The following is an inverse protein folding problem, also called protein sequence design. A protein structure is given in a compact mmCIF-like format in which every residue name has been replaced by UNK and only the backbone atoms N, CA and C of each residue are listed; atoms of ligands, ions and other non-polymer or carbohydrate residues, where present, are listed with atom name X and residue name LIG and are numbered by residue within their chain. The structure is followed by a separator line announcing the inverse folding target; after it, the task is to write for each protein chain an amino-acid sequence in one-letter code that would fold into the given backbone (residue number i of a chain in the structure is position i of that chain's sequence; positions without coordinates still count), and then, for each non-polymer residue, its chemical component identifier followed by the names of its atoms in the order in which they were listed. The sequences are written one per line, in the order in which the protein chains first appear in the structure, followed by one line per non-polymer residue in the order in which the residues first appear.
data_IF_076302716439
#
_entry.id   IF_076302716439
#
_cell.length_a   1.000
_cell.length_b   1.000
_cell.length_c   1.000
_cell.angle_alpha   90.00
_cell.angle_beta   90.00
_cell.angle_gamma   90.00
#
_symmetry.space_group_name_H-M   'P 1'
#
loop_
_entity.id
_entity.type
_entity.pdbx_description
1 polymer ?
#
# COMPACT_ATOMS: atom_id res chain seq x y z
N UNK A 1 -12.07 -17.30 10.06
CA UNK A 1 -11.95 -18.42 9.33
C UNK A 1 -11.33 -17.67 7.53
N UNK A 2 -10.37 -18.46 7.00
CA UNK A 2 -9.52 -17.98 5.78
C UNK A 2 -10.87 -17.41 4.99
N UNK A 3 -11.93 -17.70 4.48
CA UNK A 3 -12.55 -17.20 3.71
C UNK A 3 -12.90 -15.54 4.26
N UNK A 4 -13.29 -15.49 5.86
CA UNK A 4 -13.39 -13.98 6.30
C UNK A 4 -12.27 -13.11 6.19
N UNK A 5 -11.42 -13.89 5.92
CA UNK A 5 -9.83 -13.22 5.78
C UNK A 5 -9.59 -12.01 4.37
N UNK A 6 -10.32 -13.49 3.17
CA UNK A 6 -10.32 -13.01 1.75
C UNK A 6 -11.24 -11.85 1.74
N UNK A 7 -12.23 -11.81 2.18
CA UNK A 7 -13.39 -11.11 1.57
C UNK A 7 -14.63 -11.76 0.77
N UNK A 8 -14.51 -13.52 1.19
CA UNK A 8 -15.85 -14.08 0.66
C UNK A 8 -16.66 -14.29 1.30
N UNK A 9 -17.37 -13.79 1.42
CA UNK A 9 -19.01 -13.79 2.29
C UNK A 9 -19.27 -14.79 1.38
N UNK A 10 -19.48 -16.01 2.11
CA UNK A 10 -20.08 -17.00 1.80
C UNK A 10 -21.55 -16.47 1.38
N UNK A 11 -21.89 -17.46 0.05
CA UNK A 11 -23.62 -17.56 -0.01
C UNK A 11 -24.00 -18.03 1.07
N UNK A 12 -24.07 -18.92 1.96
CA UNK A 12 -24.27 -19.62 2.58
C UNK A 12 -25.09 -18.44 3.94
N UNK A 13 -24.09 -17.47 4.34
CA UNK A 13 -24.15 -16.27 5.37
C UNK A 13 -25.61 -15.38 4.63
N UNK A 14 -25.41 -15.24 3.13
CA UNK A 14 -26.98 -14.48 2.54
C UNK A 14 -28.26 -15.40 2.69
N UNK A 15 -28.21 -16.87 2.81
CA UNK A 15 -29.09 -17.60 2.80
C UNK A 15 -29.99 -17.95 4.29
N UNK A 16 -29.13 -17.50 5.00
CA UNK A 16 -29.52 -18.37 6.45
C UNK A 16 -30.15 -16.86 6.74
N UNK A 17 -30.65 -15.60 6.06
CA UNK A 17 -31.41 -14.26 6.18
C UNK A 17 -32.43 -14.51 6.09
N UNK A 18 -32.95 -15.74 5.02
CA UNK A 18 -34.47 -15.76 4.26
C UNK A 18 -34.70 -17.22 5.21
N UNK A 19 -35.35 -16.87 6.18
CA UNK A 19 -36.23 -18.07 6.39
C UNK A 19 -36.87 -18.80 6.08
N UNK A 20 -36.73 -20.21 6.09
CA UNK A 20 -37.96 -21.46 5.02
C UNK A 20 -38.45 -21.15 3.99
N UNK A 21 -37.90 -21.73 2.71
CA UNK A 21 -38.39 -22.18 1.80
C UNK A 21 -37.59 -22.88 0.74
N UNK A 22 -37.79 -24.33 1.28
CA UNK A 22 -37.20 -25.18 0.13
C UNK A 22 -35.96 -26.00 0.69
N UNK A 23 -35.43 -25.74 1.57
CA UNK A 23 -33.69 -26.15 1.74
C UNK A 23 -32.90 -27.62 2.08
N UNK A 24 -33.71 -28.41 1.41
CA UNK A 24 -33.32 -30.16 1.55
C UNK A 24 -32.31 -30.08 0.01
N UNK A 25 -32.97 -29.39 -0.97
CA UNK A 25 -32.31 -29.67 -2.50
C UNK A 25 -31.18 -28.53 -2.62
N UNK A 26 -31.03 -27.67 -1.70
CA UNK A 26 -29.99 -26.91 -2.24
C UNK A 26 -28.63 -27.32 -1.22
N UNK A 27 -29.01 -27.52 -0.09
CA UNK A 27 -27.80 -28.42 0.60
C UNK A 27 -27.23 -29.22 0.25
N UNK A 28 -27.93 -30.51 -0.85
CA UNK A 28 -27.47 -31.43 -1.14
C UNK A 28 -26.80 -31.28 -2.65
N UNK A 29 -27.10 -29.87 -3.32
CA UNK A 29 -25.97 -29.81 -4.47
C UNK A 29 -24.62 -29.28 -3.83
N UNK A 30 -24.70 -28.63 -2.39
CA UNK A 30 -23.35 -28.05 -2.06
C UNK A 30 -22.66 -29.26 -1.54
N UNK A 31 -23.21 -30.01 -1.08
CA UNK A 31 -22.23 -30.86 -0.67
C UNK A 31 -22.16 -32.29 -1.18
N UNK A 32 -22.62 -32.24 -2.51
CA UNK A 32 -22.20 -32.81 -3.71
C UNK A 32 -20.36 -32.81 -3.92
N UNK A 33 -19.57 -34.58 -4.23
CA UNK A 33 -18.68 -34.30 -4.41
C UNK A 33 -18.07 -33.67 -5.53
N UNK A 34 -19.13 -33.60 -6.69
CA UNK A 34 -18.71 -32.65 -7.82
C UNK A 34 -18.94 -30.85 -7.65
N UNK A 35 -19.58 -30.61 -6.76
CA UNK A 35 -19.87 -29.03 -6.67
C UNK A 35 -18.30 -28.69 -5.59
N UNK A 36 -17.75 -29.73 -4.95
CA UNK A 36 -16.41 -29.50 -4.51
C UNK A 36 -15.37 -29.24 -5.39
N UNK A 37 -14.91 -30.73 -5.91
CA UNK A 37 -14.21 -30.89 -7.34
C UNK A 37 -14.66 -29.53 -8.30
N UNK A 38 -15.68 -28.84 -8.19
CA UNK A 38 -15.71 -27.31 -9.04
C UNK A 38 -15.37 -26.71 -8.41
N UNK A 39 -15.48 -26.42 -7.27
CA UNK A 39 -14.84 -25.16 -6.60
C UNK A 39 -13.28 -25.12 -6.66
N UNK A 40 -12.70 -26.48 -6.49
CA UNK A 40 -11.77 -27.11 -5.95
C UNK A 40 -10.74 -26.77 -8.14
N UNK A 41 -11.61 -26.61 -8.93
CA UNK A 41 -11.39 -26.66 -10.48
C UNK A 41 -11.15 -25.02 -10.29
N UNK A 42 -12.41 -24.59 -10.01
CA UNK A 42 -12.07 -22.84 -9.70
C UNK A 42 -11.26 -22.24 -9.30
N UNK A 43 -10.95 -22.77 -8.00
CA UNK A 43 -9.76 -22.21 -7.09
C UNK A 43 -8.53 -22.49 -7.97
N UNK A 44 -8.76 -23.61 -9.00
CA UNK A 44 -7.16 -23.62 -9.42
C UNK A 44 -6.84 -23.33 -10.64
N UNK A 45 -7.85 -22.58 -11.13
CA UNK A 45 -7.35 -22.15 -12.29
C UNK A 45 -7.04 -20.77 -12.14
N UNK A 46 -5.38 -20.68 -13.02
CA UNK A 46 -5.67 -19.21 -13.14
C UNK A 46 -6.18 -17.54 -12.93
N UNK A 47 -6.16 -17.14 -11.95
CA UNK A 47 -7.23 -15.67 -12.50
C UNK A 47 -6.50 -15.69 -13.76
N UNK A 48 -8.24 -15.34 -14.42
CA UNK A 48 -8.49 -14.46 -15.73
C UNK A 48 -7.95 -13.58 -15.60
N UNK A 49 -7.08 -13.13 -16.84
CA UNK A 49 -6.38 -11.58 -17.26
C UNK A 49 -7.63 -10.78 -17.51
N UNK A 50 -8.31 -9.44 -16.72
CA UNK A 50 -9.39 -9.10 -17.29
C UNK A 50 -8.83 -7.96 -18.18
N UNK A 51 -7.55 -7.43 -18.07
CA UNK A 51 -6.72 -6.99 -19.18
C UNK A 51 -6.22 -7.34 -20.55
N UNK A 52 -6.06 -8.45 -21.07
CA UNK A 52 -5.70 -9.06 -21.82
C UNK A 52 -4.54 -8.41 -22.83
N UNK A 53 -5.48 -7.46 -23.41
CA UNK A 53 -4.91 -5.79 -23.86
C UNK A 53 -3.28 -5.52 -23.13
N UNK A 54 -3.58 -5.08 -22.28
CA UNK A 54 -2.38 -4.64 -21.26
C UNK A 54 -1.44 -5.53 -21.33
N UNK A 55 -1.69 -7.25 -20.70
CA UNK A 55 -0.86 -7.96 -20.43
C UNK A 55 -0.01 -8.28 -21.57
N UNK A 56 -0.29 -7.86 -22.63
CA UNK A 56 0.45 -8.17 -24.04
C UNK A 56 1.38 -6.94 -24.41
N UNK A 57 1.18 -5.85 -23.90
CA UNK A 57 2.03 -4.67 -24.03
C UNK A 57 3.26 -5.15 -23.51
N UNK A 58 3.33 -5.30 -22.01
CA UNK A 58 4.37 -6.40 -21.40
C UNK A 58 5.58 -6.83 -22.23
N UNK A 59 4.80 -7.33 -23.23
CA UNK A 59 6.24 -8.59 -23.95
C UNK A 59 6.56 -7.69 -25.49
N UNK A 60 5.65 -6.74 -26.03
CA UNK A 60 6.39 -5.86 -27.17
C UNK A 60 7.27 -4.38 -26.93
N UNK A 61 7.98 -4.27 -27.42
CA UNK A 61 8.49 -2.77 -27.14
C UNK A 61 7.11 -2.24 -27.57
N UNK A 62 7.03 -1.05 -26.41
CA UNK A 62 6.43 0.05 -26.45
C UNK A 62 6.75 0.88 -27.91
N UNK A 63 6.04 1.48 -28.36
CA UNK A 63 6.54 2.78 -29.05
C UNK A 63 5.70 3.58 -28.70
N UNK A 64 6.10 4.87 -27.94
CA UNK A 64 5.51 5.63 -27.01
C UNK A 64 5.06 6.85 -28.16
N UNK A 65 3.56 6.76 -28.64
CA UNK A 65 3.26 7.48 -29.46
C UNK A 65 2.28 8.46 -28.44
N UNK A 66 2.31 8.19 -27.28
CA UNK A 66 0.89 8.86 -26.48
C UNK A 66 1.74 8.44 -24.62
N UNK A 67 2.81 8.57 -24.17
CA UNK A 67 3.13 8.51 -22.99
C UNK A 67 2.39 9.17 -21.71
N UNK A 68 1.74 7.82 -21.20
CA UNK A 68 0.75 8.34 -19.84
C UNK A 68 2.64 8.65 -18.61
N UNK A 69 2.24 9.12 -18.02
CA UNK A 69 3.59 9.66 -16.76
C UNK A 69 3.01 8.89 -15.67
N UNK A 70 3.52 8.16 -14.72
CA UNK A 70 3.18 7.85 -13.37
C UNK A 70 4.24 7.93 -13.02
N UNK A 71 3.72 7.65 -11.19
CA UNK A 71 5.31 7.02 -10.39
C UNK A 71 5.12 6.12 -9.90
N UNK A 72 5.73 5.03 -8.83
CA UNK A 72 5.72 3.94 -8.40
C UNK A 72 6.76 4.19 -7.32
N UNK A 73 5.82 3.90 -6.25
CA UNK A 73 6.12 3.45 -4.68
C UNK A 73 6.32 2.48 -4.39
N UNK A 74 7.30 1.61 -3.85
CA UNK A 74 6.77 0.30 -3.23
C UNK A 74 7.71 0.15 -1.51
N UNK A 75 6.70 -0.35 -0.34
CA UNK A 75 6.85 -0.13 0.63
C UNK A 75 6.59 -1.12 1.38
N UNK A 76 7.52 -2.33 2.51
CA UNK A 76 7.60 -2.98 2.69
C UNK A 76 7.19 -3.23 4.59
N UNK A 77 6.57 -4.17 4.90
CA UNK A 77 5.64 -4.27 6.10
C UNK A 77 5.86 -5.85 6.24
N UNK A 78 6.53 -5.95 7.69
CA UNK A 78 6.13 -7.62 8.36
C UNK A 78 5.05 -8.28 8.02
N UNK A 79 4.64 -9.46 7.94
CA UNK A 79 3.52 -9.89 7.79
C UNK A 79 3.87 -11.11 9.21
N UNK A 80 4.60 -12.12 8.54
CA UNK A 80 5.16 -12.93 9.48
C UNK A 80 7.20 -13.25 8.63
N UNK A 81 7.46 -14.28 9.17
CA UNK A 81 8.68 -14.79 9.17
C UNK A 81 9.04 -14.73 7.80
N UNK A 82 8.31 -15.57 6.84
CA UNK A 82 7.91 -16.06 5.38
C UNK A 82 7.45 -15.45 5.05
N UNK A 83 6.58 -13.92 5.57
CA UNK A 83 6.11 -13.27 4.97
C UNK A 83 5.55 -11.83 4.76
N UNK A 84 6.18 -11.07 3.67
CA UNK A 84 5.83 -9.79 3.95
C UNK A 84 4.87 -8.74 3.25
N UNK A 85 4.38 -8.15 3.50
CA UNK A 85 3.19 -7.08 3.05
C UNK A 85 4.06 -5.99 1.75
N UNK A 86 3.98 -6.29 0.60
CA UNK A 86 4.14 -5.44 -0.50
C UNK A 86 3.42 -4.20 -0.61
N UNK A 87 3.40 -3.28 -0.61
CA UNK A 87 2.24 -2.22 -0.84
C UNK A 87 3.03 -1.54 -2.22
N UNK A 88 2.48 -1.46 -3.04
CA UNK A 88 2.85 -1.24 -4.65
C UNK A 88 1.50 0.01 -4.56
N UNK A 89 2.29 0.82 -4.30
CA UNK A 89 1.82 2.22 -5.09
C UNK A 89 0.99 3.01 -5.91
N UNK A 90 0.73 3.39 -6.88
CA UNK A 90 0.92 3.97 -7.96
C UNK A 90 0.19 5.03 -8.02
N UNK A 91 1.03 5.69 -8.69
CA UNK A 91 0.52 7.82 -8.76
C UNK A 91 0.22 8.33 -9.67
N UNK A 92 -0.49 9.31 -10.78
CA UNK A 92 -0.91 9.47 -11.71
C UNK A 92 -1.10 11.16 -12.05
N UNK A 93 -0.42 11.92 -12.16
CA UNK A 93 -0.93 13.56 -12.25
C UNK A 93 -2.93 13.25 -12.96
N UNK A 94 -3.32 13.83 -12.43
CA UNK A 94 -4.27 13.90 -12.67
C UNK A 94 -5.15 15.08 -14.06
N UNK A 95 -4.25 15.66 -14.32
CA UNK A 95 -3.54 16.61 -15.47
C UNK A 95 -3.41 16.02 -16.29
N UNK A 96 -3.27 14.89 -16.67
CA UNK A 96 -2.39 14.19 -17.87
C UNK A 96 -3.73 13.69 -18.42
N UNK A 97 -5.11 13.13 -17.02
CA UNK A 97 -6.24 12.42 -17.59
C UNK A 97 -7.12 12.62 -18.54
N UNK A 98 -7.52 12.17 -19.48
CA UNK A 98 -8.99 13.18 -19.93
C UNK A 98 -10.45 13.14 -19.01
N UNK A 99 -10.49 13.60 -18.96
CA UNK A 99 -12.37 13.72 -18.06
C UNK A 99 -13.15 13.67 -19.20
N UNK A 100 -14.29 12.60 -19.23
CA UNK A 100 -15.56 12.85 -19.75
C UNK A 100 -16.56 12.71 -19.69
N UNK A 101 -17.64 13.70 -19.35
CA UNK A 101 -18.69 13.67 -18.90
C UNK A 101 -19.32 12.43 -19.04
N UNK A 102 -19.85 11.74 -17.58
CA UNK A 102 -20.87 10.58 -17.62
C UNK A 102 -22.16 11.22 -16.79
N UNK A 103 -23.00 11.51 -16.78
CA UNK A 103 -24.18 11.77 -16.24
C UNK A 103 -24.08 12.93 -15.40
N UNK A 104 -23.48 14.01 -15.71
CA UNK A 104 -23.30 15.18 -15.10
C UNK A 104 -22.61 15.43 -14.22
N UNK A 105 -21.15 14.39 -14.44
CA UNK A 105 -20.12 14.48 -13.32
C UNK A 105 -18.92 14.27 -14.51
N UNK A 106 -17.74 14.62 -14.26
CA UNK A 106 -17.05 14.48 -15.01
C UNK A 106 -15.91 13.72 -14.67
N UNK A 107 -15.66 12.64 -15.27
CA UNK A 107 -14.73 11.28 -15.43
C UNK A 107 -13.20 10.80 -15.61
N UNK A 108 -13.24 10.88 -15.07
CA UNK A 108 -11.63 9.87 -16.01
C UNK A 108 -11.01 9.04 -15.16
N UNK A 109 -10.89 7.48 -16.05
CA UNK A 109 -10.73 6.45 -16.03
C UNK A 109 -9.32 5.64 -16.10
N UNK A 110 -8.72 5.17 -15.32
CA UNK A 110 -7.55 4.76 -15.53
C UNK A 110 -7.94 2.88 -15.54
N UNK A 111 -6.99 1.96 -16.24
CA UNK A 111 -6.82 0.69 -16.02
C UNK A 111 -5.36 0.82 -15.60
N UNK A 112 -5.71 -0.15 -14.57
CA UNK A 112 -4.29 -0.68 -13.95
C UNK A 112 -3.85 -2.26 -14.46
N UNK A 113 -2.56 -2.42 -14.46
CA UNK A 113 -2.03 -3.91 -14.54
C UNK A 113 -0.74 -3.90 -14.13
N UNK A 114 -0.45 -5.00 -13.00
CA UNK A 114 0.79 -5.00 -12.08
C UNK A 114 1.14 -6.89 -12.50
N UNK A 115 2.24 -7.43 -12.59
CA UNK A 115 2.42 -8.02 -13.33
C UNK A 115 3.91 -8.48 -12.00
N UNK A 116 4.32 -9.19 -11.09
CA UNK A 116 5.29 -9.68 -10.15
C UNK A 116 5.77 -11.18 -10.62
N UNK A 117 6.74 -11.12 -10.97
CA UNK A 117 7.69 -12.27 -11.22
C UNK A 117 8.77 -12.48 -10.33
N UNK A 118 9.16 -13.61 -10.05
CA UNK A 118 10.21 -13.83 -9.45
C UNK A 118 11.59 -13.78 -10.34
N UNK A 119 12.78 -14.14 -10.14
CA UNK A 119 14.06 -14.21 -10.75
C UNK A 119 14.30 -15.50 -11.69
N UNK A 120 13.43 -16.49 -10.67
CA UNK A 120 13.49 -17.68 -11.66
C UNK A 120 12.08 -17.40 -12.97
N UNK A 121 11.88 -16.16 -13.16
CA UNK A 121 10.79 -15.82 -14.09
C UNK A 121 9.34 -16.74 -13.93
N UNK A 122 9.30 -16.96 -12.57
CA UNK A 122 8.08 -18.05 -12.39
C UNK A 122 6.99 -16.72 -11.89
N UNK A 123 6.02 -16.67 -11.92
CA UNK A 123 4.58 -15.27 -11.71
C UNK A 123 4.50 -15.52 -10.35
N UNK A 124 4.60 -14.72 -9.55
CA UNK A 124 4.56 -14.40 -7.86
C UNK A 124 3.26 -14.04 -7.72
N UNK A 125 2.67 -13.31 -8.53
CA UNK A 125 0.80 -12.34 -8.67
C UNK A 125 0.69 -11.47 -10.00
N UNK A 126 -0.22 -11.06 -9.64
CA UNK A 126 -0.81 -10.37 -11.19
C UNK A 126 -1.81 -9.32 -9.99
N UNK A 127 -2.31 -7.96 -10.39
CA UNK A 127 -3.56 -7.32 -9.69
C UNK A 127 -3.99 -6.71 -11.25
N UNK A 128 -5.09 -6.06 -11.05
CA UNK A 128 -5.65 -5.63 -12.36
C UNK A 128 -7.10 -5.17 -11.45
N UNK A 129 -7.17 -3.63 -11.93
CA UNK A 129 -8.13 -2.38 -11.23
C UNK A 129 -8.14 -1.89 -12.33
N UNK A 130 -9.63 -1.33 -12.37
CA UNK A 130 -9.97 0.28 -12.42
C UNK A 130 -10.08 1.05 -11.57
N UNK A 131 -9.46 2.00 -11.68
CA UNK A 131 -9.34 3.39 -11.09
C UNK A 131 -10.31 4.78 -11.68
N UNK A 132 -11.42 5.18 -11.28
CA UNK A 132 -11.85 6.46 -11.67
C UNK A 132 -11.91 7.68 -10.52
N UNK A 133 -11.78 8.60 -10.86
CA UNK A 133 -11.83 9.68 -10.45
C UNK A 133 -12.91 10.52 -10.94
N UNK A 134 -13.94 11.14 -10.36
CA UNK A 134 -14.75 12.20 -10.33
C UNK A 134 -15.05 12.93 -9.88
N UNK A 135 -15.25 14.25 -10.70
CA UNK A 135 -15.62 15.81 -10.32
C UNK A 135 -16.65 16.20 -10.67
N UNK A 136 -17.57 16.97 -10.11
CA UNK A 136 -18.07 18.03 -10.50
C UNK A 136 -17.59 18.77 -11.65
N UNK A 137 -18.48 19.85 -12.78
CA UNK A 137 -17.86 20.67 -13.54
C UNK A 137 -16.84 21.73 -12.76
N UNK A 138 -17.45 22.54 -11.82
CA UNK A 138 -17.10 23.56 -10.98
C UNK A 138 -15.87 22.77 -10.57
N UNK A 139 -15.85 21.59 -9.91
CA UNK A 139 -14.32 20.90 -9.00
C UNK A 139 -13.43 20.80 -10.50
N UNK A 140 -13.67 20.39 -11.65
CA UNK A 140 -12.71 20.01 -12.84
C UNK A 140 -11.28 20.15 -12.20
N UNK A 141 -10.96 22.04 -12.07
CA UNK A 141 -10.06 22.90 -12.04
C UNK A 141 -8.80 22.16 -11.35
N UNK A 142 -9.57 22.37 -9.79
CA UNK A 142 -8.80 21.47 -8.29
C UNK A 142 -9.00 20.02 -8.77
N UNK A 143 -9.73 19.44 -9.20
CA UNK A 143 -9.43 17.60 -9.44
C UNK A 143 -8.51 17.96 -10.76
N UNK A 144 -8.34 18.22 -11.61
CA UNK A 144 -6.82 18.11 -12.28
C UNK A 144 -5.46 18.45 -11.86
N UNK A 145 -5.70 19.37 -10.76
CA UNK A 145 -4.76 19.69 -10.10
C UNK A 145 -3.73 18.36 -9.15
N UNK A 146 -4.77 18.04 -8.29
CA UNK A 146 -4.67 16.31 -7.78
C UNK A 146 -3.99 15.49 -8.48
N UNK A 147 -3.59 14.51 -7.28
CA UNK A 147 -3.19 13.41 -7.74
C UNK A 147 -4.27 12.17 -7.70
N UNK A 148 -4.65 11.34 -8.65
CA UNK A 148 -4.75 9.70 -8.19
C UNK A 148 -4.24 9.02 -7.69
N UNK A 149 -4.04 8.13 -6.36
CA UNK A 149 -3.60 7.00 -6.52
C UNK A 149 -4.19 5.71 -6.48
N UNK A 150 -3.47 4.72 -6.08
CA UNK A 150 -3.58 3.44 -5.88
C UNK A 150 -3.07 2.63 -5.41
N UNK A 151 -3.14 1.68 -4.22
CA UNK A 151 -2.28 1.01 -3.88
C UNK A 151 -2.98 -0.78 -4.22
N UNK A 152 -1.66 -1.16 -4.29
CA UNK A 152 -2.25 -3.11 -3.82
C UNK A 152 -0.96 -3.44 -3.21
N UNK A 153 -1.40 -4.57 -1.85
CA UNK A 153 -0.79 -5.15 -0.73
C UNK A 153 -0.78 -6.65 -1.84
N UNK A 154 0.51 -6.97 -2.02
CA UNK A 154 0.49 -8.28 -1.88
C UNK A 154 1.55 -9.40 -0.74
N UNK A 155 1.27 -10.22 -0.45
CA UNK A 155 2.22 -10.84 0.53
C UNK A 155 3.18 -12.16 -0.52
N UNK A 156 4.54 -11.20 -0.07
CA UNK A 156 5.48 -12.49 -0.83
C UNK A 156 6.82 -12.92 0.02
N UNK A 157 7.17 -13.87 -0.21
CA UNK A 157 8.49 -14.12 0.49
C UNK A 157 9.57 -13.51 0.13
N UNK A 158 10.33 -13.50 1.46
CA UNK A 158 11.93 -12.90 1.21
C UNK A 158 12.18 -13.35 -0.07
N UNK A 159 12.61 -12.40 -1.15
CA UNK A 159 13.81 -12.41 -2.76
C UNK A 159 13.31 -11.86 -3.32
N UNK A 160 14.10 -11.48 -4.30
CA UNK A 160 14.21 -10.58 -5.39
C UNK A 160 13.14 -11.09 -6.66
N UNK A 161 12.53 -10.28 -6.72
CA UNK A 161 11.41 -9.75 -7.93
C UNK A 161 11.27 -8.93 -8.96
N UNK A 162 10.89 -9.23 -9.74
CA UNK A 162 10.54 -7.78 -10.85
C UNK A 162 9.17 -7.56 -10.36
N UNK A 163 8.56 -6.28 -10.63
CA UNK A 163 7.14 -5.59 -10.57
C UNK A 163 7.34 -4.84 -12.01
N UNK A 164 6.08 -5.28 -13.11
CA UNK A 164 5.85 -4.89 -14.34
C UNK A 164 4.68 -3.87 -14.21
N UNK A 165 4.51 -2.58 -14.22
CA UNK A 165 3.42 -2.09 -14.39
C UNK A 165 2.70 -1.19 -15.49
N UNK A 166 1.80 -1.43 -15.75
CA UNK A 166 0.95 -0.66 -17.09
C UNK A 166 -0.15 0.30 -16.59
N UNK A 167 -0.36 1.31 -16.69
CA UNK A 167 -1.27 2.37 -16.82
C UNK A 167 -1.82 2.50 -18.19
N UNK A 168 -3.33 2.73 -18.17
CA UNK A 168 -3.30 3.26 -19.78
C UNK A 168 -4.81 4.03 -18.96
N UNK A 169 -4.80 5.35 -19.45
CA UNK A 169 -6.18 5.97 -19.71
C UNK A 169 -7.16 5.70 -20.71
N UNK A 170 -8.44 5.45 -20.24
CA UNK A 170 -8.98 4.72 -21.08
C UNK A 170 -9.88 5.41 -21.98
N UNK A 171 -9.97 7.07 -22.08
CA UNK A 171 -10.37 7.86 -22.66
C UNK A 171 -9.77 8.49 -23.82
N UNK A 172 -8.25 8.74 -23.16
CA UNK A 172 -7.32 9.46 -24.36
C UNK A 172 -6.22 7.64 -25.41
N UNK A 173 -6.60 6.75 -24.57
CA UNK A 173 -5.68 5.78 -24.91
C UNK A 173 -4.46 5.76 -24.62
N UNK A 174 -3.67 6.93 -23.56
CA UNK A 174 -2.64 7.29 -23.33
C UNK A 174 -2.46 5.85 -22.31
N UNK A 175 -0.48 5.43 -22.67
CA UNK A 175 -0.71 4.28 -21.53
C UNK A 175 1.04 4.27 -21.11
N UNK A 176 1.40 4.09 -20.02
CA UNK A 176 2.81 4.13 -19.18
C UNK A 176 3.14 3.01 -18.90
N UNK A 177 4.18 2.30 -18.99
CA UNK A 177 4.96 1.29 -18.59
C UNK A 177 5.98 1.28 -17.75
N UNK A 178 6.01 0.84 -16.33
CA UNK A 178 7.27 0.72 -15.91
C UNK A 178 7.75 -0.71 -15.66
N UNK A 179 8.99 -0.58 -15.28
CA UNK A 179 9.50 -1.89 -14.88
C UNK A 179 10.43 -1.70 -13.62
N UNK A 180 10.07 -2.48 -12.49
CA UNK A 180 10.53 -1.89 -11.36
C UNK A 180 11.54 -3.47 -10.55
N UNK A 181 12.33 -3.01 -10.02
CA UNK A 181 13.43 -4.11 -9.39
C UNK A 181 12.37 -4.23 -7.68
N UNK A 182 12.19 -5.64 -7.48
CA UNK A 182 11.60 -5.37 -6.14
C UNK A 182 12.61 -6.06 -5.11
N UNK A 183 13.12 -5.96 -4.62
CA UNK A 183 14.03 -6.82 -3.38
C UNK A 183 13.35 -6.71 -1.98
N UNK A 184 12.33 -8.08 -1.92
CA UNK A 184 11.40 -8.04 -0.65
C UNK A 184 12.68 -8.74 0.74
N UNK A 185 12.36 -7.76 1.86
CA UNK A 185 13.31 -7.86 2.67
C UNK A 185 13.04 -9.07 3.63
N UNK A 186 14.43 -10.07 4.01
CA UNK A 186 14.36 -10.73 4.71
C UNK A 186 13.76 -10.05 6.18
N UNK A 187 13.26 -10.69 7.30
CA UNK A 187 13.19 -9.88 8.84
C UNK A 187 13.96 -11.16 9.79
N UNK A 188 15.02 -10.82 10.07
CA UNK A 188 15.50 -11.71 10.99
C UNK A 188 14.68 -11.68 12.35
N UNK A 189 14.26 -12.35 12.80
CA UNK A 189 13.40 -12.61 14.51
C UNK A 189 14.15 -11.85 15.59
N UNK A 190 15.34 -12.43 15.42
CA UNK A 190 16.05 -11.65 16.71
C UNK A 190 16.90 -10.28 16.30
N UNK A 191 17.00 -9.74 15.33
CA UNK A 191 17.19 -8.29 15.03
C UNK A 191 16.17 -7.23 14.98
N UNK A 192 16.67 -6.05 16.17
CA UNK A 192 15.57 -5.12 15.65
C UNK A 192 15.59 -4.84 14.37
N UNK A 193 14.13 -3.93 13.68
CA UNK A 193 14.49 -4.47 12.12
C UNK A 193 12.96 -2.99 12.26
N UNK A 194 12.59 -2.81 11.27
CA UNK A 194 11.58 -1.47 11.07
C UNK A 194 11.15 -1.89 9.66
N UNK A 195 9.91 -1.55 9.27
CA UNK A 195 9.33 -1.22 7.69
C UNK A 195 10.27 -0.32 6.98
N UNK A 196 9.94 -0.28 5.97
CA UNK A 196 10.17 0.95 5.15
C UNK A 196 9.60 2.22 6.01
N UNK A 197 10.01 3.22 5.73
CA UNK A 197 9.78 4.84 6.56
C UNK A 197 9.10 5.28 5.41
N UNK A 198 7.32 4.98 5.50
CA UNK A 198 6.74 6.21 4.40
C UNK A 198 6.40 7.54 4.95
N UNK A 199 6.59 8.38 4.39
CA UNK A 199 6.01 9.89 3.98
C UNK A 199 4.69 9.91 3.22
N UNK A 200 3.50 10.29 4.43
CA UNK A 200 2.63 10.24 3.38
C UNK A 200 1.71 11.75 3.27
N UNK A 201 1.12 11.72 2.71
CA UNK A 201 0.06 12.99 2.31
C UNK A 201 -0.89 12.93 3.49
N UNK A 202 -1.43 12.16 3.51
CA UNK A 202 -2.49 11.46 4.90
C UNK A 202 -2.45 9.94 5.48
N UNK A 203 -2.76 10.93 7.26
CA UNK A 203 -2.25 9.57 8.11
C UNK A 203 -4.26 9.83 8.82
N UNK A 204 -4.36 8.52 9.10
CA UNK A 204 -5.92 8.81 9.41
C UNK A 204 -5.96 7.66 10.73
N UNK A 205 -6.02 7.38 11.84
CA UNK A 205 -6.46 6.20 12.62
C UNK A 205 -7.77 5.56 12.56
N UNK A 206 -7.60 4.31 12.14
CA UNK A 206 -9.17 3.86 12.12
C UNK A 206 -10.00 2.79 13.10
N UNK A 207 -9.51 3.72 14.94
CA UNK A 207 -9.98 3.21 15.73
C UNK A 207 -11.20 2.49 16.10
N UNK A 208 -12.33 2.65 15.36
CA UNK A 208 -13.66 1.89 15.78
C UNK A 208 -13.81 1.65 14.37
N UNK A 209 -13.59 1.67 13.04
CA UNK A 209 -13.42 1.33 11.74
C UNK A 209 -13.01 -0.33 11.39
N UNK A 210 -13.47 -0.95 10.19
CA UNK A 210 -13.07 -1.80 9.79
C UNK A 210 -11.35 -1.65 8.88
N UNK A 211 -10.36 -2.11 9.78
CA UNK A 211 -9.08 -2.00 9.35
C UNK A 211 -9.04 -2.68 8.13
N UNK A 212 -9.88 -2.29 7.32
CA UNK A 212 -9.98 -3.16 5.72
C UNK A 212 -9.92 -1.93 4.35
N UNK A 213 -9.01 -2.38 3.42
CA UNK A 213 -9.13 -1.50 2.10
C UNK A 213 -7.62 -0.70 1.47
N UNK A 214 -7.90 -0.49 0.62
CA UNK A 214 -6.65 0.53 0.25
C UNK A 214 -6.14 1.31 1.05
N UNK A 215 -4.71 1.07 1.00
CA UNK A 215 -3.79 2.21 1.93
C UNK A 215 -3.89 2.00 3.45
N UNK A 216 -4.67 1.04 4.09
CA UNK A 216 -4.93 0.43 5.40
C UNK A 216 -3.59 -0.63 5.56
N UNK A 217 -2.92 -0.21 6.67
CA UNK A 217 -1.70 -1.17 7.62
C UNK A 217 -2.06 -0.97 8.72
N UNK A 218 -1.91 -1.72 9.53
CA UNK A 218 -2.96 -2.19 10.91
C UNK A 218 -4.40 -1.53 11.04
N UNK A 219 -4.22 -0.71 11.89
CA UNK A 219 -5.13 0.17 12.47
C UNK A 219 -4.89 1.64 11.87
N UNK A 220 -4.12 2.15 11.05
CA UNK A 220 -3.79 3.35 10.26
C UNK A 220 -4.21 3.37 8.71
N UNK A 221 -4.88 4.18 8.04
CA UNK A 221 -4.72 4.72 6.94
C UNK A 221 -4.28 5.30 6.38
N UNK A 222 -2.63 4.69 5.59
CA UNK A 222 -1.60 5.69 5.28
C UNK A 222 -1.84 5.40 3.71
N UNK A 223 -1.88 7.07 3.31
CA UNK A 223 -1.63 7.53 1.95
C UNK A 223 -0.28 8.18 1.70
N UNK A 224 0.69 7.15 0.93
CA UNK A 224 1.93 7.64 0.47
C UNK A 224 1.78 9.04 0.10
N UNK A 225 3.22 10.08 -0.02
CA UNK A 225 2.74 11.13 -1.13
C UNK A 225 4.35 10.38 -2.09
N UNK A 226 4.23 9.87 -3.20
CA UNK A 226 4.97 8.85 -3.93
C UNK A 226 5.78 9.91 -4.44
N UNK A 227 5.34 11.53 -5.00
CA UNK A 227 6.60 12.06 -5.33
C UNK A 227 7.27 12.85 -4.61
N UNK A 228 6.97 12.28 -3.51
CA UNK A 228 8.07 13.22 -1.75
C UNK A 228 8.09 14.58 -2.03
N UNK A 229 7.09 15.69 -2.50
CA UNK A 229 6.88 17.31 -3.05
C UNK A 229 5.74 17.55 -2.37
N UNK A 230 5.68 18.33 -1.48
CA UNK A 230 4.79 18.95 -0.40
C UNK A 230 4.52 20.32 -0.69
N UNK A 231 3.37 20.77 -0.56
CA UNK A 231 3.00 22.66 -0.60
C UNK A 231 3.18 23.13 0.83
N UNK A 232 3.62 24.24 1.03
CA UNK A 232 4.15 24.67 1.93
C UNK A 232 2.82 24.99 3.18
N UNK A 233 2.82 24.32 4.32
CA UNK A 233 1.10 24.52 5.25
C UNK A 233 0.39 22.61 4.98
N UNK A 234 1.04 21.84 4.00
CA UNK A 234 0.71 20.46 3.79
C UNK A 234 1.75 19.54 4.82
N UNK A 235 0.71 19.04 5.68
CA UNK A 235 1.83 18.06 6.76
C UNK A 235 2.13 17.00 6.13
N UNK A 236 3.56 16.92 6.78
CA UNK A 236 3.93 15.56 6.10
C UNK A 236 4.03 14.60 7.26
N UNK A 237 3.02 13.60 6.76
CA UNK A 237 2.83 12.27 7.25
C UNK A 237 4.00 11.67 7.98
N UNK A 238 4.72 10.67 9.12
CA UNK A 238 5.22 9.88 8.94
C UNK A 238 4.72 8.42 9.40
N UNK A 239 5.30 7.37 9.22
CA UNK A 239 4.47 5.93 9.10
C UNK A 239 5.47 5.36 8.96
N UNK A 240 6.13 4.26 10.38
CA UNK A 240 6.74 3.28 10.63
C UNK A 240 6.61 2.50 11.29
N UNK A 241 6.64 1.01 11.54
CA UNK A 241 6.89 0.17 12.06
C UNK A 241 8.27 -0.33 12.62
N UNK A 242 8.25 -0.60 14.14
CA UNK A 242 9.13 -1.18 14.65
C UNK A 242 9.04 -2.44 14.96
N UNK A 243 10.41 -3.55 14.44
CA UNK A 243 9.81 -5.02 14.99
C UNK A 243 10.75 -5.85 15.93
N UNK A 244 10.77 -6.65 16.72
CA UNK A 244 11.94 -7.15 17.70
C UNK A 244 12.27 -6.26 18.76
N UNK A 245 11.51 -5.26 18.86
CA UNK A 245 12.27 -4.38 20.34
C UNK A 245 11.88 -5.61 21.40
N UNK A 246 13.26 -5.25 21.88
CA UNK A 246 13.27 -6.05 23.13
C UNK A 246 12.15 -5.60 24.48
N UNK A 247 12.18 -6.81 25.22
CA UNK A 247 10.80 -7.17 26.51
C UNK A 247 11.63 -6.56 27.37
N UNK A 248 11.06 -5.46 28.34
CA UNK A 248 11.21 -4.74 29.54
C UNK A 248 10.69 -6.25 30.48
N UNK A 249 11.85 -6.67 31.34
CA UNK A 249 11.38 -7.38 32.29
C UNK A 249 10.23 -7.03 33.29
N UNK A 250 10.75 -5.70 33.97
CA UNK A 250 9.67 -5.25 34.75
C UNK A 250 8.57 -4.86 34.69
N UNK A 251 8.24 -4.36 33.40
CA UNK A 251 7.05 -3.70 32.47
C UNK A 251 6.28 -4.37 31.85
N UNK A 252 6.81 -5.41 31.34
CA UNK A 252 6.71 -6.50 30.16
C UNK A 252 6.06 -6.16 29.03
N UNK A 253 6.81 -4.87 28.55
CA UNK A 253 6.32 -4.01 27.08
C UNK A 253 7.89 -4.35 26.54
N UNK A 254 7.47 -3.31 25.19
CA UNK A 254 8.92 -3.47 24.29
C UNK A 254 9.21 -1.77 24.95
N UNK A 255 10.83 -1.96 25.03
CA UNK A 255 11.38 -0.38 25.93
C UNK A 255 12.31 -0.08 24.57
N UNK A 256 12.05 1.29 24.00
CA UNK A 256 12.64 1.88 22.81
C UNK A 256 12.80 3.27 23.19
N UNK A 257 13.86 4.03 23.25
CA UNK A 257 14.52 5.68 22.85
C UNK A 257 13.70 5.81 21.37
N UNK A 258 12.87 6.45 20.89
CA UNK A 258 12.39 7.03 19.60
C UNK A 258 13.22 8.27 19.44
N UNK A 259 13.68 8.77 18.54
CA UNK A 259 14.50 10.35 18.37
C UNK A 259 14.65 10.79 16.80
N UNK A 260 13.36 11.90 16.52
CA UNK A 260 13.15 12.09 15.12
C UNK A 260 14.06 13.55 14.82
N UNK A 261 14.86 13.53 13.83
CA UNK A 261 15.46 14.77 13.66
C UNK A 261 15.45 14.78 12.02
N UNK A 262 15.31 15.94 11.87
CA UNK A 262 14.72 16.97 10.53
C UNK A 262 16.01 17.54 10.28
N UNK A 263 16.47 17.28 9.34
CA UNK A 263 17.75 17.64 8.52
C UNK A 263 17.49 18.60 7.55
N UNK A 264 18.35 19.75 6.64
CA UNK A 264 17.93 20.91 5.91
C UNK A 264 19.35 20.78 4.96
N UNK A 265 19.90 20.29 3.73
CA UNK A 265 20.84 20.70 3.87
C UNK A 265 22.02 19.95 4.71
N UNK A 266 21.49 18.55 4.72
CA UNK A 266 22.84 17.82 5.98
C UNK A 266 23.02 18.47 7.28
N UNK A 267 22.05 19.71 7.68
CA UNK A 267 22.61 20.21 9.02
C UNK A 267 21.07 19.74 10.23
N UNK A 268 20.60 19.56 10.89
CA UNK A 268 19.57 19.51 11.90
C UNK A 268 18.98 21.06 11.94
N UNK A 269 17.97 20.99 11.62
CA UNK A 269 16.93 22.36 11.97
C UNK A 269 16.18 21.91 12.83
N UNK A 270 15.55 20.78 13.52
CA UNK A 270 14.61 20.62 14.39
C UNK A 270 14.91 19.06 14.91
N UNK A 271 14.60 18.82 16.57
CA UNK A 271 14.99 17.47 16.86
C UNK A 271 13.85 17.16 17.95
N UNK A 272 13.12 16.23 18.03
CA UNK A 272 11.75 15.53 18.84
C UNK A 272 12.51 14.01 19.11
N UNK A 273 12.63 13.79 20.60
CA UNK A 273 12.78 12.96 21.22
C UNK A 273 11.46 12.24 21.88
N UNK A 274 11.24 11.29 21.65
CA UNK A 274 9.96 11.10 22.45
C UNK A 274 10.12 9.06 23.34
N UNK A 275 9.80 8.87 24.10
CA UNK A 275 9.26 7.93 24.48
C UNK A 275 8.39 6.56 24.27
N UNK A 276 8.51 5.73 24.24
CA UNK A 276 7.46 4.19 23.88
C UNK A 276 6.91 3.44 24.37
N UNK A 277 7.93 3.42 25.77
CA UNK A 277 7.21 2.82 26.91
C UNK A 277 5.58 2.77 27.18
N UNK A 278 5.31 1.68 25.95
CA UNK A 278 3.34 1.63 26.96
C UNK A 278 2.46 1.53 25.11
N UNK A 279 3.38 1.90 23.95
CA UNK A 279 2.62 1.94 22.63
C UNK A 279 2.92 0.38 22.18
N UNK A 280 2.03 -0.54 22.17
CA UNK A 280 2.21 -2.01 21.54
C UNK A 280 1.14 -1.95 20.70
N UNK A 281 1.27 -2.41 19.46
CA UNK A 281 0.10 -2.78 18.82
C UNK A 281 0.05 -4.36 18.71
N UNK A 282 0.89 -5.29 18.86
CA UNK A 282 1.35 -6.43 19.41
C UNK A 282 2.59 -7.14 19.33
N UNK A 283 2.56 -7.39 20.91
CA UNK A 283 3.40 -7.93 21.26
C UNK A 283 5.06 -7.10 20.74
N UNK A 284 6.21 -7.69 19.97
CA UNK A 284 6.88 -7.18 19.91
C UNK A 284 6.91 -6.13 18.84
N UNK A 285 5.79 -5.57 18.46
CA UNK A 285 5.58 -4.53 17.06
C UNK A 285 5.41 -3.18 17.53
N UNK A 286 6.05 -2.24 17.21
CA UNK A 286 6.01 -0.78 17.89
C UNK A 286 5.50 -0.21 16.22
N UNK A 287 4.14 0.90 16.16
CA UNK A 287 4.07 1.94 15.18
C UNK A 287 4.00 2.98 15.50
N UNK A 288 4.81 3.73 14.80
CA UNK A 288 5.51 5.42 14.80
C UNK A 288 4.34 5.58 13.94
N UNK A 289 3.62 6.50 14.48
CA UNK A 289 2.32 7.27 13.54
C UNK A 289 2.86 9.48 14.08
N UNK A 290 3.45 10.35 13.16
CA UNK A 290 3.57 11.33 13.39
C UNK A 290 3.15 12.14 12.03
N UNK A 291 3.04 13.56 12.20
CA UNK A 291 2.76 14.21 11.35
C UNK A 291 3.93 15.59 11.55
N UNK A 292 4.13 16.17 10.96
CA UNK A 292 5.21 17.12 11.05
C UNK A 292 4.41 18.67 10.14
N UNK A 293 4.64 19.57 10.80
CA UNK A 293 3.86 21.04 10.42
C UNK A 293 5.29 21.42 9.12
N UNK A 294 4.41 21.78 8.13
CA UNK A 294 5.52 22.50 7.15
C UNK A 294 5.10 23.55 6.92
N UNK A 295 3.90 24.71 7.82
CA UNK A 295 3.91 26.24 8.13
C UNK A 295 5.08 26.87 8.34
N UNK A 296 6.29 26.54 9.27
CA UNK A 296 7.16 27.25 9.75
C UNK A 296 8.58 26.67 8.95
N UNK A 297 8.43 25.26 7.91
CA UNK A 297 9.49 24.94 7.13
C UNK A 297 9.96 25.84 6.13
N UNK A 298 11.37 26.76 5.41
CA UNK A 298 11.52 27.39 4.48
C UNK A 298 11.31 26.32 2.94
N UNK A 299 11.00 26.63 1.82
CA UNK A 299 11.20 25.85 0.76
C UNK A 299 12.54 24.92 0.58
N UNK A 300 12.48 24.18 0.31
CA UNK A 300 13.91 23.17 -0.15
C UNK A 300 13.56 21.69 0.40
N UNK A 301 14.81 20.84 0.14
CA UNK A 301 15.24 19.88 0.30
C UNK A 301 15.30 19.28 1.82
N UNK A 302 14.32 18.12 2.35
CA UNK A 302 14.77 18.16 4.12
C UNK A 302 14.47 16.65 3.66
N UNK A 303 15.27 15.62 5.14
CA UNK A 303 15.74 14.66 5.26
C UNK A 303 15.04 14.22 6.63
N UNK A 304 13.97 13.37 7.00
CA UNK A 304 14.00 13.05 8.35
C UNK A 304 14.63 11.69 8.24
N UNK A 305 14.59 11.50 9.53
CA UNK A 305 16.08 10.87 10.78
C UNK A 305 15.33 10.06 11.55
N UNK A 306 15.11 8.90 11.64
CA UNK A 306 14.30 8.43 12.71
C UNK A 306 15.38 7.29 13.45
N UNK A 307 15.77 7.92 14.98
CA UNK A 307 16.59 6.72 15.59
C UNK A 307 16.15 5.88 16.60
N UNK A 308 16.01 4.78 16.02
CA UNK A 308 15.34 3.67 16.84
C UNK A 308 16.57 3.08 17.89
N UNK A 309 16.46 2.99 18.95
CA UNK A 309 17.28 2.90 20.47
C UNK A 309 16.34 1.33 21.09
N UNK A 310 16.82 0.24 20.81
CA UNK A 310 16.46 -0.73 21.73
C UNK A 310 17.52 -0.82 22.77
N UNK A 311 16.85 -0.47 24.03
CA UNK A 311 17.13 -0.46 25.37
C UNK A 311 17.56 -1.94 26.20
N UNK A 312 16.67 -2.81 25.68
CA UNK A 312 16.80 -4.03 25.93
C UNK A 312 17.85 -4.96 25.54
N UNK A 313 18.27 -4.85 24.26
CA UNK A 313 19.23 -5.29 23.43
C UNK A 313 20.18 -4.31 23.35
N UNK A 314 20.30 -3.17 23.56
CA UNK A 314 21.36 -2.02 23.16
C UNK A 314 21.45 -1.70 21.61
N UNK A 315 20.82 -2.78 20.44
CA UNK A 315 20.42 -2.36 18.89
C UNK A 315 19.69 -1.01 19.11
N UNK A 316 20.04 -0.77 17.62
CA UNK A 316 19.93 0.53 16.81
C UNK A 316 20.20 0.88 15.90
N UNK A 317 18.91 1.36 15.10
CA UNK A 317 18.28 1.81 13.97
C UNK A 317 18.43 3.26 13.63
N UNK A 318 18.68 3.73 12.27
CA UNK A 318 18.81 4.86 12.11
C UNK A 318 18.32 5.37 11.04
N UNK A 319 16.86 4.82 10.01
CA UNK A 319 16.32 4.82 8.64
C UNK A 319 15.76 6.43 8.33
N UNK A 320 16.10 6.53 7.71
CA UNK A 320 15.36 7.99 7.02
C UNK A 320 14.86 8.43 5.81
N UNK A 321 14.14 8.99 5.05
CA UNK A 321 13.90 9.60 4.12
C UNK A 321 13.62 10.76 3.40
N UNK A 322 13.78 11.94 2.37
CA UNK A 322 13.70 12.79 1.59
C UNK A 322 12.16 13.03 1.73
N UNK A 323 12.43 14.68 1.60
CA UNK A 323 10.92 15.24 1.23
C UNK A 323 11.53 16.84 0.48
N UNK A 324 10.67 17.24 -0.08
CA UNK A 324 10.80 18.60 -0.44
C UNK A 324 9.66 19.68 -0.17
N UNK A 325 9.79 20.51 0.40
CA UNK A 325 8.94 21.48 0.71
C UNK A 325 8.63 22.83 -0.42
N UNK A 326 7.78 23.17 -1.20
CA UNK A 326 7.16 24.08 -1.96
C UNK A 326 7.36 25.70 -1.77
#
# INVERSE_FOLDING_TARGET
TLAEQLGIESKADRISGYGQIGTANYQREQDSPFSRLQLLADLSRPPQVKFNELSSLLNTPVIEDNPLNFDVRVDFFRQSDERVITAITIQVENKDLVFQDSGGLQQARINIFGRITSVAGRRAGIFEDPVITTATTQELTDAKDRKSAYQKAVALAPGTYKVDVIVRDVASGATGVRHIALPVPKYDPQKLSTSTLVLAAKLENLNDQPAVGQFVIGQTKVIPNVSGVYKKGEPVGIYMQVYNAGIDQTTLRPSVDVEYALLKDGKEVGKQAEDWRGLSDSGQRLTLNRMIDTRQLAPGEYEISIRVRDRVSGQSLAPSAKFTVL
#
